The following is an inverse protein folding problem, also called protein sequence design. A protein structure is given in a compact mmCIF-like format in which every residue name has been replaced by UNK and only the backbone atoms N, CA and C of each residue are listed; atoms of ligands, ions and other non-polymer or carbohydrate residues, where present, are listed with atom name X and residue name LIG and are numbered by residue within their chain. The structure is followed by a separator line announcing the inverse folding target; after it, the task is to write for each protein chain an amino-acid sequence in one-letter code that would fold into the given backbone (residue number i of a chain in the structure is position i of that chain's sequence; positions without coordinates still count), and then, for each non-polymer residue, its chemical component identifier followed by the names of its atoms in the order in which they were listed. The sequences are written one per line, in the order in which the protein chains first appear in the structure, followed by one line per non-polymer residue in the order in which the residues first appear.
data_IF_980986196967
#
_entry.id   IF_980986196967
#
_cell.length_a   1.000
_cell.length_b   1.000
_cell.length_c   1.000
_cell.angle_alpha   90.00
_cell.angle_beta   90.00
_cell.angle_gamma   90.00
#
_symmetry.space_group_name_H-M   'P 1'
#
loop_
_entity.id
_entity.type
_entity.pdbx_description
1 polymer ?
#
# COMPACT_ATOMS: atom_id res chain seq x y z
N UNK A 1 -16.83 -2.65 9.71
CA UNK A 1 -15.84 -3.34 10.61
C UNK A 1 -15.77 -4.14 9.05
N UNK A 2 -16.58 -4.53 8.23
CA UNK A 2 -16.27 -5.42 7.30
C UNK A 2 -15.24 -5.02 6.03
N UNK A 3 -14.59 -3.80 6.19
CA UNK A 3 -13.69 -3.41 4.66
C UNK A 3 -12.11 -3.79 5.46
N UNK A 4 -11.30 -4.36 6.48
CA UNK A 4 -10.16 -4.91 7.30
C UNK A 4 -10.53 -6.48 6.55
N UNK A 5 -11.78 -7.11 6.69
CA UNK A 5 -11.81 -8.31 6.80
C UNK A 5 -12.17 -8.41 5.16
N UNK A 6 -12.41 -7.71 4.51
CA UNK A 6 -12.23 -7.73 2.92
C UNK A 6 -11.37 -8.25 2.48
N UNK A 7 -10.44 -6.98 2.99
CA UNK A 7 -8.93 -7.07 2.38
C UNK A 7 -7.91 -8.47 3.10
N UNK A 8 -8.92 -8.90 4.33
CA UNK A 8 -7.76 -10.23 4.58
C UNK A 8 -8.61 -11.38 3.82
N UNK A 9 -9.69 -11.51 3.50
CA UNK A 9 -10.34 -12.47 2.73
C UNK A 9 -9.53 -12.45 1.22
N UNK A 10 -9.48 -10.88 0.55
CA UNK A 10 -7.92 -11.14 -0.57
C UNK A 10 -7.03 -11.66 -0.43
N UNK A 11 -6.24 -11.65 0.72
CA UNK A 11 -5.11 -12.16 0.78
C UNK A 11 -5.27 -13.54 1.06
N UNK A 12 -6.32 -13.97 1.63
CA UNK A 12 -6.21 -15.56 1.80
C UNK A 12 -6.59 -15.80 0.80
N UNK A 13 -7.83 -15.46 -0.16
CA UNK A 13 -7.77 -15.67 -1.71
C UNK A 13 -6.50 -16.14 -2.53
N UNK A 14 -5.42 -15.12 -2.56
CA UNK A 14 -4.01 -16.07 -3.08
C UNK A 14 -3.48 -17.21 -2.98
N UNK A 15 -3.77 -17.58 -1.81
CA UNK A 15 -2.87 -18.89 -1.39
C UNK A 15 -3.16 -20.04 -2.64
N UNK A 16 -4.31 -19.91 -3.19
CA UNK A 16 -4.74 -21.10 -4.44
C UNK A 16 -4.13 -20.83 -5.85
N UNK A 17 -4.14 -19.64 -5.86
CA UNK A 17 -3.04 -18.84 -6.89
C UNK A 17 -1.79 -18.78 -7.11
N UNK A 18 -1.13 -18.88 -5.83
CA UNK A 18 0.53 -19.65 -5.90
C UNK A 18 1.39 -19.87 -7.33
N UNK A 19 0.93 -20.95 -7.90
CA UNK A 19 0.93 -22.38 -8.51
C UNK A 19 1.29 -21.18 -9.80
N UNK A 20 0.25 -20.49 -10.23
CA UNK A 20 0.22 -19.36 -11.54
C UNK A 20 0.98 -18.09 -11.45
N UNK A 21 0.80 -17.94 -10.14
CA UNK A 21 2.41 -16.28 -9.70
C UNK A 21 3.54 -17.12 -9.97
N UNK A 22 3.97 -18.37 -9.28
CA UNK A 22 5.36 -19.10 -9.76
C UNK A 22 5.73 -19.46 -11.27
N UNK A 23 4.42 -19.79 -11.94
CA UNK A 23 5.09 -20.26 -13.56
C UNK A 23 5.12 -18.58 -13.91
N UNK A 24 4.03 -17.71 -13.61
CA UNK A 24 5.00 -16.11 -14.17
C UNK A 24 6.14 -15.47 -13.96
N UNK A 25 6.53 -16.16 -12.72
CA UNK A 25 7.72 -15.50 -12.16
C UNK A 25 9.23 -16.47 -12.59
N UNK A 26 8.33 -17.52 -13.35
CA UNK A 26 9.46 -18.46 -13.87
C UNK A 26 9.98 -17.82 -15.07
N UNK A 27 9.02 -17.47 -15.77
CA UNK A 27 9.17 -16.79 -17.66
C UNK A 27 9.86 -15.11 -17.00
N UNK A 28 9.57 -14.59 -15.85
CA UNK A 28 10.05 -13.03 -15.59
C UNK A 28 11.59 -13.45 -15.26
N UNK A 29 11.81 -14.23 -14.81
CA UNK A 29 13.60 -14.62 -14.19
C UNK A 29 14.40 -15.78 -15.30
N UNK A 30 13.35 -16.26 -16.09
CA UNK A 30 14.39 -15.64 -17.52
C UNK A 30 14.73 -14.76 -18.38
N UNK A 31 13.32 -14.31 -18.83
CA UNK A 31 13.78 -12.69 -18.94
C UNK A 31 15.12 -11.49 -18.31
N UNK A 32 14.91 -11.32 -17.00
CA UNK A 32 15.94 -11.12 -16.33
C UNK A 32 17.07 -11.50 -16.32
N UNK A 33 17.40 -12.91 -16.34
CA UNK A 33 18.82 -13.78 -16.51
C UNK A 33 19.64 -13.32 -18.05
N UNK A 34 18.82 -13.23 -18.95
CA UNK A 34 18.84 -12.68 -20.41
C UNK A 34 19.12 -11.61 -20.68
N UNK A 35 19.83 -10.48 -19.51
CA UNK A 35 19.88 -9.18 -19.26
C UNK A 35 18.60 -7.97 -19.67
N UNK A 36 17.46 -8.26 -19.85
CA UNK A 36 16.10 -7.96 -19.64
C UNK A 36 15.76 -6.89 -18.51
N UNK A 37 15.25 -5.80 -18.51
CA UNK A 37 15.14 -4.88 -17.47
C UNK A 37 13.31 -5.39 -16.74
N UNK A 38 12.94 -5.13 -15.58
CA UNK A 38 11.95 -5.05 -15.02
C UNK A 38 11.43 -3.54 -14.95
N UNK A 39 10.12 -3.34 -15.79
CA UNK A 39 10.04 -1.82 -15.72
C UNK A 39 8.10 -2.29 -14.70
N UNK A 40 7.89 -0.69 -13.79
CA UNK A 40 6.71 -0.99 -13.26
C UNK A 40 5.49 0.34 -13.49
N UNK A 41 4.63 -0.22 -14.62
CA UNK A 41 3.98 0.65 -15.01
C UNK A 41 2.44 0.69 -14.24
N UNK A 42 1.92 2.09 -14.35
CA UNK A 42 0.25 2.15 -14.21
C UNK A 42 -0.12 3.32 -14.25
N UNK A 43 -1.28 3.66 -14.88
CA UNK A 43 -1.77 5.18 -15.38
C UNK A 43 -1.83 5.68 -13.92
N UNK A 44 -2.14 5.83 -12.62
CA UNK A 44 -2.14 5.74 -11.36
C UNK A 44 -0.86 5.86 -10.76
N UNK A 45 0.12 6.71 -9.86
CA UNK A 45 1.18 6.76 -9.61
C UNK A 45 1.09 5.67 -8.37
N UNK A 46 0.07 5.84 -7.56
CA UNK A 46 0.34 4.85 -6.18
C UNK A 46 1.16 3.46 -6.52
N UNK A 47 0.40 2.45 -7.80
CA UNK A 47 1.14 1.04 -7.38
C UNK A 47 2.71 1.52 -8.21
N UNK A 48 3.08 1.87 -9.22
CA UNK A 48 4.54 2.14 -9.79
C UNK A 48 5.39 2.42 -8.45
N UNK A 49 4.85 3.75 -7.67
CA UNK A 49 5.67 4.61 -6.36
C UNK A 49 5.65 3.13 -5.24
N UNK A 50 5.04 2.55 -5.21
CA UNK A 50 4.75 1.54 -3.92
C UNK A 50 5.70 0.43 -4.43
N UNK A 51 5.87 -0.24 -5.73
CA UNK A 51 6.77 -0.89 -6.41
C UNK A 51 8.28 -0.45 -6.60
N UNK A 52 8.70 0.58 -6.57
CA UNK A 52 9.96 1.30 -6.86
C UNK A 52 11.05 2.41 -5.71
N UNK A 53 11.68 1.78 -5.46
CA UNK A 53 12.48 2.66 -4.00
C UNK A 53 12.11 1.80 -2.93
N UNK A 54 11.76 0.39 -2.62
CA UNK A 54 11.35 0.30 -1.47
C UNK A 54 12.16 -0.18 -0.58
N UNK A 55 11.92 -0.37 0.62
CA UNK A 55 12.56 -1.30 1.42
C UNK A 55 12.25 -2.91 1.33
N UNK A 56 13.26 -3.54 1.33
CA UNK A 56 12.32 -4.96 1.02
C UNK A 56 12.25 -5.08 -0.93
N UNK A 57 12.57 -4.11 -1.18
CA UNK A 57 11.87 -4.10 -2.80
C UNK A 57 13.48 -4.24 -3.44
N UNK A 58 12.74 -5.03 -5.01
CA UNK A 58 14.07 -4.96 -5.76
C UNK A 58 14.95 -3.52 -6.00
N UNK A 59 16.01 -3.59 -6.44
CA UNK A 59 17.41 -2.76 -6.82
C UNK A 59 17.58 -2.63 -8.27
N UNK A 60 16.53 -3.74 -8.85
CA UNK A 60 16.85 -3.54 -10.71
C UNK A 60 15.23 -2.96 -11.12
N UNK A 61 14.26 -2.89 -10.12
CA UNK A 61 13.00 -2.62 -10.56
C UNK A 61 13.26 -1.05 -11.08
N UNK A 62 12.54 -0.62 -12.40
CA UNK A 62 12.56 0.78 -12.86
C UNK A 62 11.43 1.26 -12.28
N UNK A 63 11.11 2.71 -12.87
CA UNK A 63 9.51 2.94 -13.01
C UNK A 63 9.51 2.77 -14.75
N UNK A 64 8.82 2.74 -15.29
CA UNK A 64 8.29 3.13 -16.58
C UNK A 64 7.58 4.44 -16.71
N UNK A 65 7.89 5.47 -18.11
CA UNK A 65 7.82 6.41 -18.21
C UNK A 65 7.47 6.77 -20.16
N UNK A 66 6.38 7.35 -20.15
CA UNK A 66 6.54 7.79 -21.95
C UNK A 66 8.03 7.82 -22.91
N UNK A 67 8.64 7.86 -22.00
CA UNK A 67 10.30 8.39 -22.55
C UNK A 67 10.94 7.29 -22.38
N UNK A 68 10.80 6.16 -21.67
CA UNK A 68 11.23 4.86 -21.47
C UNK A 68 11.10 3.95 -22.36
N UNK A 69 12.00 3.87 -23.11
CA UNK A 69 12.20 3.55 -24.78
C UNK A 69 12.17 1.69 -23.90
N UNK A 70 11.45 0.80 -24.93
CA UNK A 70 11.14 -0.64 -24.28
C UNK A 70 11.79 -1.23 -25.18
N UNK A 71 12.36 -2.72 -25.02
CA UNK A 71 12.93 -3.61 -26.21
C UNK A 71 12.11 -4.93 -26.18
N UNK A 72 11.79 -5.70 -26.54
CA UNK A 72 11.53 -7.10 -26.90
C UNK A 72 11.75 -7.96 -25.19
N UNK A 73 12.96 -7.89 -24.94
CA UNK A 73 13.67 -8.62 -23.55
C UNK A 73 13.18 -8.41 -22.30
N UNK A 74 12.76 -6.98 -22.24
CA UNK A 74 12.05 -6.17 -21.02
C UNK A 74 10.75 -7.03 -20.53
N UNK A 75 10.53 -6.34 -19.58
CA UNK A 75 9.80 -6.92 -18.72
C UNK A 75 8.84 -6.11 -17.93
N UNK A 76 7.45 -5.57 -18.32
CA UNK A 76 6.47 -4.74 -17.63
C UNK A 76 5.87 -5.12 -16.55
N UNK A 77 5.75 -4.93 -15.59
CA UNK A 77 4.68 -5.39 -14.42
C UNK A 77 3.43 -4.42 -14.34
N UNK A 78 2.32 -4.39 -14.89
CA UNK A 78 1.44 -3.45 -15.53
C UNK A 78 0.28 -3.44 -14.47
N UNK A 79 -0.07 -2.34 -13.57
CA UNK A 79 -0.68 -2.22 -12.79
C UNK A 79 -2.17 -1.39 -13.41
N UNK A 80 -3.70 -2.17 -12.84
CA UNK A 80 -4.73 -1.53 -13.17
C UNK A 80 -5.64 -1.80 -12.07
N UNK A 81 -6.54 -0.53 -11.86
CA UNK A 81 -7.66 -1.08 -11.14
C UNK A 81 -9.59 -1.11 -11.52
N UNK A 82 -9.39 -0.70 -12.48
CA UNK A 82 -10.33 0.04 -13.17
C UNK A 82 -11.02 1.21 -13.40
N UNK A 83 -10.49 1.84 -12.30
CA UNK A 83 -11.08 3.78 -12.34
C UNK A 83 -11.10 4.36 -13.48
N UNK A 84 -9.82 3.57 -14.14
CA UNK A 84 -9.65 4.83 -15.69
C UNK A 84 -9.48 3.86 -16.95
N UNK A 85 -10.54 3.20 -17.30
CA UNK A 85 -10.82 2.49 -18.40
C UNK A 85 -10.23 2.55 -19.57
N UNK A 86 -10.25 3.68 -20.51
CA UNK A 86 -9.85 4.51 -21.88
C UNK A 86 -8.12 4.47 -21.45
N UNK A 87 -7.80 4.92 -20.68
CA UNK A 87 -6.26 5.02 -19.89
C UNK A 87 -5.24 3.96 -19.56
N UNK A 88 -5.98 3.17 -19.10
CA UNK A 88 -5.26 1.81 -18.79
C UNK A 88 -5.31 0.93 -19.68
N UNK A 89 -6.52 0.77 -21.17
CA UNK A 89 -6.13 0.24 -21.87
C UNK A 89 -5.43 1.21 -23.17
N UNK A 90 -5.18 2.10 -23.15
CA UNK A 90 -4.26 2.84 -23.80
C UNK A 90 -2.74 2.84 -23.51
N UNK A 91 -2.10 2.50 -22.33
CA UNK A 91 -1.31 2.68 -21.90
C UNK A 91 -1.22 0.76 -22.00
N UNK A 92 -1.73 -0.16 -22.02
CA UNK A 92 -1.71 -1.32 -22.13
C UNK A 92 -1.03 -1.38 -23.64
N UNK A 93 -2.11 -0.71 -24.38
CA UNK A 93 -1.44 -1.06 -26.33
C UNK A 93 0.19 -0.47 -26.53
N UNK A 94 0.30 0.70 -25.48
CA UNK A 94 1.34 1.28 -26.10
C UNK A 94 2.98 0.29 -25.11
N UNK A 95 2.56 -0.28 -24.35
CA UNK A 95 3.41 -1.17 -24.23
C UNK A 95 3.43 -2.66 -24.88
N UNK A 96 2.23 -2.71 -25.13
CA UNK A 96 2.34 -3.92 -25.84
C UNK A 96 2.91 -3.84 -27.86
N UNK A 97 2.97 -3.09 -28.22
CA UNK A 97 3.64 -2.42 -29.38
C UNK A 97 5.02 -2.47 -29.01
N UNK A 98 5.57 -2.86 -28.43
CA UNK A 98 7.52 -2.75 -27.90
C UNK A 98 7.51 -3.97 -27.67
N UNK A 99 6.75 -5.18 -27.84
CA UNK A 99 7.07 -6.16 -27.77
C UNK A 99 7.74 -6.78 -25.94
N UNK A 100 7.97 -5.93 -25.40
CA UNK A 100 8.26 -6.61 -24.06
C UNK A 100 6.85 -7.34 -23.40
N UNK A 101 7.46 -8.34 -22.50
CA UNK A 101 6.53 -9.51 -21.66
C UNK A 101 5.76 -8.53 -20.97
N UNK A 102 4.13 -8.53 -20.68
CA UNK A 102 3.22 -7.75 -20.28
C UNK A 102 3.03 -8.56 -19.06
N UNK A 103 3.38 -8.18 -17.88
CA UNK A 103 2.75 -8.96 -16.69
C UNK A 103 1.32 -7.94 -16.26
N UNK A 104 0.27 -8.51 -16.28
CA UNK A 104 -0.74 -7.62 -15.84
C UNK A 104 -1.22 -7.91 -14.52
N UNK A 105 -1.91 -6.86 -13.65
CA UNK A 105 -2.28 -7.26 -12.39
C UNK A 105 -3.28 -6.07 -12.17
N UNK A 106 -4.65 -6.99 -11.90
CA UNK A 106 -5.72 -5.75 -11.41
C UNK A 106 -7.32 -7.27 -11.63
N UNK A 107 -8.49 -6.69 -10.91
CA UNK A 107 -8.98 -7.52 -11.26
C UNK A 107 -10.00 -7.54 -12.98
N UNK A 108 -10.14 -8.99 -13.06
CA UNK A 108 -10.31 -9.41 -14.49
C UNK A 108 -12.15 -9.13 -14.78
N UNK A 109 -12.87 -8.33 -13.65
CA UNK A 109 -13.75 -7.59 -14.20
C UNK A 109 -14.13 -6.49 -15.35
N UNK A 110 -12.51 -5.52 -14.85
CA UNK A 110 -12.72 -4.49 -15.57
C UNK A 110 -11.85 -4.98 -16.95
N UNK A 111 -10.46 -5.79 -16.31
CA UNK A 111 -9.81 -6.35 -17.55
C UNK A 111 -10.70 -6.14 -19.11
N UNK A 112 -12.02 -6.76 -19.43
CA UNK A 112 -12.76 -7.09 -20.29
C UNK A 112 -12.15 -8.05 -21.13
N UNK A 113 -12.47 -8.87 -22.62
CA UNK A 113 -11.51 -9.40 -23.10
C UNK A 113 -10.06 -8.73 -23.78
N UNK A 114 -10.39 -7.60 -24.09
CA UNK A 114 -9.13 -6.69 -24.33
C UNK A 114 -8.12 -6.66 -23.65
N UNK A 115 -8.19 -6.44 -22.59
CA UNK A 115 -6.75 -6.24 -21.85
C UNK A 115 -6.37 -7.62 -21.67
N UNK A 116 -7.58 -8.31 -20.70
CA UNK A 116 -6.85 -10.18 -20.77
C UNK A 116 -6.16 -10.91 -22.01
N UNK A 117 -6.06 -10.24 -23.05
CA UNK A 117 -6.28 -10.80 -24.95
C UNK A 117 -4.53 -9.38 -24.65
N UNK A 118 -4.56 -8.57 -23.72
CA UNK A 118 -3.99 -7.22 -24.49
C UNK A 118 -2.34 -7.98 -23.22
N UNK A 119 -2.47 -8.41 -21.89
CA UNK A 119 -1.42 -8.71 -21.39
C UNK A 119 -0.91 -10.17 -21.64
N UNK A 120 0.09 -10.53 -21.32
CA UNK A 120 1.02 -11.53 -22.14
C UNK A 120 0.53 -12.65 -20.85
N UNK A 121 0.93 -12.07 -19.35
CA UNK A 121 0.26 -12.96 -18.49
C UNK A 121 -0.32 -12.18 -17.38
N UNK A 122 -1.35 -12.71 -17.10
CA UNK A 122 -2.30 -12.16 -16.32
C UNK A 122 -2.52 -12.75 -14.93
N UNK A 123 -2.32 -11.83 -13.51
CA UNK A 123 -2.28 -11.97 -12.27
C UNK A 123 -3.38 -11.19 -11.70
N UNK A 124 -5.22 -12.08 -11.84
CA UNK A 124 -5.54 -11.27 -11.01
C UNK A 124 -5.80 -10.73 -9.32
N UNK A 125 -5.99 -9.86 -9.43
CA UNK A 125 -6.25 -9.28 -8.48
C UNK A 125 -8.45 -9.30 -7.91
N UNK A 126 -8.27 -10.72 -7.37
CA UNK A 126 -9.97 -10.89 -6.61
C UNK A 126 -10.05 -10.80 -5.36
N UNK A 127 -10.92 -9.45 -4.96
CA UNK A 127 -11.29 -8.77 -3.52
C UNK A 127 -13.24 -8.99 -3.73
N UNK A 128 -13.55 -9.59 -2.28
CA UNK A 128 -15.12 -9.34 -2.49
C UNK A 128 -15.47 -7.38 -2.45
N UNK A 129 -16.27 -7.49 -3.26
CA UNK A 129 -17.10 -6.12 -3.89
C UNK A 129 -17.98 -6.25 -3.49
N UNK A 130 -18.57 -6.31 -2.32
CA UNK A 130 -20.48 -6.40 -1.89
C UNK A 130 -20.70 -4.53 -1.67
N UNK A 131 -21.74 -4.22 -1.97
CA UNK A 131 -22.15 -3.03 -1.65
C UNK A 131 -21.77 -2.76 -0.35
N UNK A 132 -22.32 -3.29 0.61
CA UNK A 132 -22.25 -3.19 1.98
C UNK A 132 -20.70 -2.88 2.48
N UNK A 133 -19.42 -3.29 1.67
CA UNK A 133 -18.17 -2.95 1.84
C UNK A 133 -17.80 -1.52 0.94
N UNK A 134 -18.60 -1.40 0.43
CA UNK A 134 -17.98 -0.49 -0.68
C UNK A 134 -19.27 0.63 -0.66
N UNK A 135 -19.76 0.98 -0.15
CA UNK A 135 -20.93 1.87 0.46
C UNK A 135 -20.21 3.38 1.03
N UNK A 136 -19.42 2.61 2.06
CA UNK A 136 -18.76 4.00 2.76
C UNK A 136 -18.03 4.79 1.33
N UNK A 137 -17.56 4.16 0.20
CA UNK A 137 -16.99 4.89 -0.81
C UNK A 137 -18.00 5.15 -2.27
N UNK A 138 -18.94 5.66 -1.60
CA UNK A 138 -19.94 5.86 -2.74
C UNK A 138 -20.20 4.67 -4.00
N UNK A 139 -19.48 3.26 -3.33
CA UNK A 139 -20.18 2.25 -4.20
C UNK A 139 -18.88 1.95 -5.31
N UNK A 140 -17.85 2.51 -4.83
CA UNK A 140 -16.25 2.68 -5.50
C UNK A 140 -15.74 1.42 -4.87
N UNK A 141 -14.97 0.69 -5.92
CA UNK A 141 -14.27 -0.97 -5.42
C UNK A 141 -12.74 -0.59 -5.71
N UNK A 142 -12.39 0.53 -5.77
CA UNK A 142 -10.84 1.33 -5.51
C UNK A 142 -10.03 1.31 -4.74
N UNK A 143 -10.66 1.50 -3.31
CA UNK A 143 -10.23 1.29 -2.27
C UNK A 143 -9.71 -0.02 -1.36
N UNK A 144 -10.36 -1.17 -2.41
CA UNK A 144 -9.76 -2.60 -1.68
C UNK A 144 -9.09 -3.33 -2.99
N UNK A 145 -9.56 -2.74 -4.20
CA UNK A 145 -8.18 -3.23 -5.57
C UNK A 145 -7.20 -2.84 -5.15
N UNK A 146 -6.97 -1.58 -5.52
CA UNK A 146 -5.34 -1.18 -5.21
C UNK A 146 -4.77 -1.82 -3.59
N UNK A 147 -5.03 -2.33 -2.86
CA UNK A 147 -4.28 -2.61 -1.97
C UNK A 147 -3.82 -4.28 -2.63
N UNK A 148 -4.74 -5.12 -2.97
CA UNK A 148 -4.96 -6.34 -3.45
C UNK A 148 -4.03 -6.36 -4.46
N UNK A 149 -4.21 -5.41 -5.08
CA UNK A 149 -2.64 -5.06 -6.61
C UNK A 149 -1.62 -5.07 -5.68
N UNK A 150 -1.36 -4.48 -4.54
CA UNK A 150 0.16 -4.28 -3.80
C UNK A 150 0.37 -5.81 -3.42
N UNK A 151 -0.60 -6.46 -3.15
CA UNK A 151 -0.53 -8.23 -2.34
C UNK A 151 0.03 -8.82 -3.14
N UNK A 152 -0.44 -8.66 -4.67
CA UNK A 152 -0.33 -9.17 -5.56
C UNK A 152 1.12 -9.12 -6.07
N UNK A 153 1.25 -7.70 -6.29
CA UNK A 153 2.71 -7.55 -6.71
C UNK A 153 3.92 -7.64 -5.82
N UNK A 154 3.63 -8.04 -4.38
CA UNK A 154 4.87 -7.59 -3.87
C UNK A 154 4.94 -9.74 -3.50
N UNK A 155 4.00 -10.57 -3.60
CA UNK A 155 3.84 -11.97 -3.56
C UNK A 155 4.45 -12.06 -4.93
N UNK A 156 3.91 -11.91 -6.05
CA UNK A 156 4.46 -11.81 -7.43
C UNK A 156 6.46 -11.40 -7.09
N UNK A 157 6.72 -10.43 -6.90
CA UNK A 157 8.06 -10.30 -6.41
C UNK A 157 8.82 -11.44 -5.72
N UNK A 158 8.04 -12.02 -4.52
CA UNK A 158 8.47 -13.03 -3.68
C UNK A 158 8.90 -14.07 -4.74
N UNK A 159 7.75 -14.15 -5.37
CA UNK A 159 8.21 -15.45 -6.54
C UNK A 159 9.32 -15.46 -7.81
N UNK A 160 9.50 -14.07 -7.74
CA UNK A 160 10.54 -13.85 -9.18
C UNK A 160 11.84 -14.06 -8.24
N UNK A 161 11.96 -13.38 -6.79
CA UNK A 161 13.47 -13.50 -5.82
C UNK A 161 13.39 -15.83 -5.76
N UNK A 162 12.50 -16.13 -5.82
CA UNK A 162 12.33 -17.43 -5.82
C UNK A 162 13.11 -18.10 -7.08
N UNK A 163 12.20 -17.94 -7.90
CA UNK A 163 12.73 -18.18 -9.79
C UNK A 163 13.99 -18.36 -10.05
N UNK A 164 14.53 -16.50 -9.74
CA UNK A 164 16.08 -16.20 -9.91
C UNK A 164 17.33 -17.22 -8.61
N UNK A 165 16.58 -17.33 -7.65
CA UNK A 165 17.08 -18.75 -6.39
C UNK A 165 17.60 -19.62 -7.51
N UNK A 166 16.66 -20.40 -7.76
CA UNK A 166 16.63 -21.96 -8.69
C UNK A 166 17.92 -21.54 -10.07
N UNK A 167 17.80 -20.58 -10.41
CA UNK A 167 18.77 -20.41 -11.21
C UNK A 167 20.01 -20.10 -11.19
N UNK A 168 20.34 -20.44 -9.85
CA UNK A 168 21.53 -19.34 -8.92
C UNK A 168 21.98 -18.21 -9.21
N UNK A 169 20.54 -17.22 -9.28
CA UNK A 169 20.94 -15.87 -9.37
C UNK A 169 19.64 -15.44 -7.65
N UNK A 170 20.29 -14.19 -6.78
CA UNK A 170 19.55 -13.67 -6.19
C UNK A 170 19.78 -12.53 -6.70
N UNK A 171 18.86 -11.82 -6.46
CA UNK A 171 18.57 -9.79 -6.75
C UNK A 171 19.29 -8.98 -5.97
N UNK A 172 19.48 -8.25 -5.95
CA UNK A 172 19.76 -7.04 -5.03
C UNK A 172 18.54 -6.32 -4.38
N UNK A 173 18.88 -6.56 -3.25
CA UNK A 173 17.43 -5.92 -2.37
C UNK A 173 17.71 -4.71 -1.90
N UNK A 174 16.62 -3.61 -1.24
CA UNK A 174 16.98 -2.25 -0.62
C UNK A 174 16.48 -3.15 0.90
N UNK A 175 17.69 -2.69 1.79
CA UNK A 175 17.21 -2.74 2.99
C UNK A 175 16.57 -1.02 3.42
N UNK A 176 15.76 -1.66 4.22
CA UNK A 176 15.27 -0.29 5.21
C UNK A 176 16.49 0.95 5.61
N UNK A 177 16.40 2.10 5.00
CA UNK A 177 17.13 3.32 5.88
C UNK A 177 17.53 3.48 7.17
N UNK A 178 16.32 2.94 7.89
CA UNK A 178 16.27 3.25 9.26
C UNK A 178 17.14 2.15 9.82
N UNK A 179 17.10 1.00 9.21
CA UNK A 179 17.68 -0.36 10.41
C UNK A 179 19.20 0.26 10.28
N UNK A 180 20.46 0.20 11.15
CA UNK A 180 21.50 0.86 11.11
C UNK A 180 22.70 0.35 10.00
N UNK A 181 23.53 0.88 9.31
CA UNK A 181 24.38 0.43 8.62
C UNK A 181 24.17 -0.42 7.44
N UNK A 182 22.12 0.16 7.13
CA UNK A 182 21.36 -0.02 5.83
C UNK A 182 22.26 1.24 4.62
N UNK A 183 21.72 1.95 4.86
CA UNK A 183 22.74 3.23 3.74
C UNK A 183 23.97 2.35 2.95
N UNK A 184 24.57 2.65 3.68
CA UNK A 184 25.82 1.38 3.36
C UNK A 184 25.86 0.16 3.02
N UNK A 185 25.03 -0.50 3.28
CA UNK A 185 24.68 -1.63 2.52
C UNK A 185 24.20 -1.08 0.88
N UNK A 186 23.25 -0.43 1.50
CA UNK A 186 22.30 -0.15 -0.40
C UNK A 186 23.18 0.36 -1.80
N UNK A 187 24.42 1.21 -0.71
CA UNK A 187 25.11 2.16 -1.64
C UNK A 187 26.05 0.99 -2.52
N UNK A 188 26.66 0.08 -1.95
CA UNK A 188 27.68 -1.06 -2.73
C UNK A 188 26.68 -2.12 -3.51
N UNK A 189 25.43 -2.11 -3.29
CA UNK A 189 24.90 -2.61 -4.51
C UNK A 189 24.07 -1.85 -5.58
N UNK A 190 24.27 -0.57 -5.50
CA UNK A 190 23.78 0.81 -6.22
C UNK A 190 23.70 0.05 -8.02
N UNK A 191 23.39 -0.07 -8.96
CA UNK A 191 23.69 -0.37 -10.47
C UNK A 191 23.84 -2.10 -10.36
N UNK A 192 23.98 -2.78 -9.16
CA UNK A 192 23.71 -4.07 -9.43
C UNK A 192 22.32 -4.45 -9.48
N UNK A 193 22.08 -5.51 -10.62
CA UNK A 193 20.85 -6.34 -10.83
C UNK A 193 21.22 -7.54 -9.96
N UNK A 194 21.90 -8.15 -9.75
CA UNK A 194 22.34 -9.44 -8.90
C UNK A 194 23.55 -9.30 -8.05
N UNK A 195 23.51 -10.26 -7.10
CA UNK A 195 24.66 -10.18 -6.14
C UNK A 195 25.96 -11.26 -7.10
N UNK A 196 27.30 -10.97 -6.90
CA UNK A 196 27.94 -11.73 -7.52
C UNK A 196 27.91 -12.80 -6.90
N UNK A 197 27.85 -13.00 -5.59
CA UNK A 197 27.85 -13.96 -5.03
C UNK A 197 27.25 -13.87 -3.88
N UNK A 198 26.35 -15.11 -3.67
CA UNK A 198 25.25 -15.55 -2.88
C UNK A 198 25.38 -17.19 -1.80
N UNK A 199 24.48 -17.38 -0.66
CA UNK A 199 24.46 -18.46 0.11
C UNK A 199 22.92 -18.72 -0.19
N UNK A 200 21.88 -17.90 -0.78
CA UNK A 200 20.62 -18.25 -1.00
C UNK A 200 20.80 -20.05 -2.11
N UNK A 201 20.28 -20.66 -0.96
CA UNK A 201 19.47 -21.96 -1.64
C UNK A 201 18.64 -21.75 -2.74
N UNK A 202 18.25 -22.94 -3.94
CA UNK A 202 16.99 -22.91 -5.41
C UNK A 202 15.92 -22.76 -4.06
N UNK A 203 14.86 -21.73 -3.93
CA UNK A 203 13.73 -21.60 -3.38
C UNK A 203 12.66 -22.75 -3.83
N UNK A 204 11.80 -23.90 -3.27
CA UNK A 204 10.63 -23.94 -4.07
C UNK A 204 9.38 -22.81 -4.57
N UNK A 205 8.78 -23.47 -5.89
CA UNK A 205 7.86 -22.70 -5.75
C UNK A 205 6.75 -22.39 -4.91
N UNK A 206 6.27 -20.87 -5.15
CA UNK A 206 5.24 -20.81 -3.73
C UNK A 206 5.25 -20.38 -2.24
N UNK A 207 6.74 -20.72 -2.10
CA UNK A 207 7.45 -20.61 -0.79
C UNK A 207 7.24 -19.14 -0.41
N UNK A 208 8.40 -18.42 -1.34
CA UNK A 208 8.59 -17.06 -0.68
C UNK A 208 7.30 -16.14 -0.62
N UNK A 209 6.27 -16.51 -1.46
CA UNK A 209 5.42 -15.57 -2.10
C UNK A 209 3.97 -15.66 -0.66
N UNK A 210 4.49 -17.45 -0.34
CA UNK A 210 3.31 -17.89 0.84
C UNK A 210 3.51 -17.26 2.13
N UNK A 211 5.21 -17.17 2.40
CA UNK A 211 5.57 -16.56 3.41
C UNK A 211 5.32 -15.46 3.81
N UNK A 212 5.47 -14.46 2.53
CA UNK A 212 4.87 -13.12 2.63
C UNK A 212 2.82 -12.89 2.88
N UNK A 213 2.36 -13.84 1.99
CA UNK A 213 0.76 -13.93 2.06
C UNK A 213 0.53 -14.21 4.00
N UNK A 214 1.19 -15.04 4.30
CA UNK A 214 1.01 -15.89 5.89
C UNK A 214 1.41 -14.36 6.65
N UNK A 215 2.59 -13.79 6.46
CA UNK A 215 2.87 -12.39 7.18
C UNK A 215 2.13 -11.05 6.76
N UNK A 216 1.44 -10.84 5.53
CA UNK A 216 0.26 -9.96 5.96
C UNK A 216 -0.92 -10.28 6.12
N UNK A 217 -1.53 -11.08 6.06
CA UNK A 217 -2.51 -12.08 6.62
C UNK A 217 -2.91 -12.14 8.37
N UNK A 218 -1.59 -12.61 8.92
CA UNK A 218 -0.96 -12.30 10.14
C UNK A 218 -1.00 -10.87 10.62
N UNK A 219 -0.57 -9.45 10.10
CA UNK A 219 -1.00 -8.55 10.64
C UNK A 219 -2.28 -7.98 10.20
N UNK A 220 -2.96 -8.13 9.02
CA UNK A 220 -4.54 -7.93 9.24
C UNK A 220 -5.69 -8.58 10.05
N UNK A 221 -4.91 -9.87 10.96
CA UNK A 221 -5.69 -10.44 11.49
C UNK A 221 -5.13 -9.40 12.64
N UNK A 222 -4.46 -9.05 13.23
CA UNK A 222 -4.03 -8.79 14.46
C UNK A 222 -4.66 -7.13 14.33
N UNK A 223 -4.65 -6.74 13.41
CA UNK A 223 -5.36 -5.27 13.01
C UNK A 223 -6.78 -5.62 13.61
N UNK A 224 -7.95 -6.55 13.12
CA UNK A 224 -8.74 -6.95 13.40
C UNK A 224 -9.60 -7.14 14.40
N UNK A 225 -8.45 -8.35 15.04
CA UNK A 225 -8.50 -8.66 16.69
C UNK A 225 -8.56 -7.38 17.84
N UNK A 226 -7.47 -6.62 17.33
CA UNK A 226 -6.94 -5.66 18.25
C UNK A 226 -6.86 -4.17 18.14
N UNK A 227 -7.43 -3.89 17.16
CA UNK A 227 -6.99 -2.19 16.46
C UNK A 227 -8.62 -2.11 16.01
N UNK A 228 -9.31 -2.76 15.43
CA UNK A 228 -10.91 -2.31 15.55
C UNK A 228 -11.61 -1.20 16.21
N UNK A 229 -11.54 -1.27 17.55
CA UNK A 229 -12.32 -0.55 18.41
C UNK A 229 -11.51 1.08 18.74
N UNK A 230 -10.04 0.92 18.54
CA UNK A 230 -9.42 2.12 18.38
C UNK A 230 -9.69 2.86 16.88
N UNK A 231 -10.13 2.48 15.64
CA UNK A 231 -10.61 2.80 14.53
C UNK A 231 -12.05 3.31 14.72
N UNK A 232 -12.60 2.46 15.13
CA UNK A 232 -14.45 3.46 15.57
C UNK A 232 -14.09 4.27 16.21
N UNK A 233 -13.22 3.89 17.08
CA UNK A 233 -12.98 5.48 18.18
C UNK A 233 -12.34 6.25 17.55
N UNK A 234 -11.44 6.50 16.53
CA UNK A 234 -11.31 7.42 15.27
C UNK A 234 -11.84 8.02 14.64
N UNK A 235 -12.53 7.44 13.79
CA UNK A 235 -13.72 7.77 12.72
C UNK A 235 -14.65 8.09 13.53
N UNK A 236 -15.63 7.58 14.83
CA UNK A 236 -16.56 8.64 16.10
C UNK A 236 -16.10 9.70 16.22
N UNK A 237 -14.60 10.06 16.24
CA UNK A 237 -14.19 11.73 16.91
C UNK A 237 -14.26 12.63 15.71
N UNK A 238 -13.40 12.17 14.50
CA UNK A 238 -13.19 12.34 13.33
C UNK A 238 -14.98 12.83 12.66
N UNK A 239 -16.07 11.97 12.61
CA UNK A 239 -16.99 12.49 12.56
C UNK A 239 -18.10 13.81 13.20
N UNK A 240 -17.45 13.60 14.46
CA UNK A 240 -17.71 14.69 15.63
C UNK A 240 -17.08 16.25 15.01
N UNK A 241 -15.71 15.92 14.63
CA UNK A 241 -14.80 17.07 14.09
C UNK A 241 -15.78 17.75 12.75
N UNK A 242 -16.27 17.19 11.78
CA UNK A 242 -17.35 17.32 10.66
C UNK A 242 -18.50 17.96 11.40
N UNK A 243 -19.53 17.43 12.22
CA UNK A 243 -20.22 17.78 12.10
C UNK A 243 -20.06 19.02 13.37
N UNK A 244 -18.92 19.51 13.95
CA UNK A 244 -18.96 20.72 14.52
C UNK A 244 -18.01 21.89 13.39
N UNK A 245 -18.37 21.40 12.40
CA UNK A 245 -17.09 22.09 11.54
C UNK A 245 -16.32 22.44 11.64
N UNK A 246 -15.22 21.95 12.00
CA UNK A 246 -14.13 21.53 12.07
C UNK A 246 -13.50 20.44 10.94
N UNK A 247 -11.98 20.81 10.29
CA UNK A 247 -11.35 20.21 9.46
C UNK A 247 -10.59 19.01 10.02
N UNK A 248 -10.42 17.97 9.39
CA UNK A 248 -9.44 17.11 9.56
C UNK A 248 -7.91 17.10 8.77
N UNK A 249 -7.10 17.11 9.46
CA UNK A 249 -5.90 17.64 8.72
C UNK A 249 -5.15 16.04 8.68
N UNK A 250 -4.75 15.97 7.58
CA UNK A 250 -4.22 14.11 7.35
C UNK A 250 -2.62 14.65 7.32
N UNK A 251 -1.85 14.11 7.65
CA UNK A 251 -0.36 14.48 7.93
C UNK A 251 -0.12 12.86 7.14
N UNK A 252 0.03 12.48 5.61
CA UNK A 252 0.62 11.25 5.31
C UNK A 252 2.01 10.68 4.79
N UNK A 253 2.85 10.07 4.70
CA UNK A 253 3.80 9.54 4.70
C UNK A 253 4.13 7.98 4.11
N UNK A 254 4.73 7.60 3.30
CA UNK A 254 4.74 6.20 2.08
C UNK A 254 4.80 6.47 0.99
N UNK A 255 5.26 4.65 0.15
CA UNK A 255 4.90 5.20 -1.39
C UNK A 255 3.25 5.34 -1.61
N UNK A 256 2.54 4.46 -1.43
CA UNK A 256 1.47 3.99 -1.43
C UNK A 256 0.01 5.29 -0.92
N UNK A 257 0.66 5.34 0.80
CA UNK A 257 -0.58 6.06 1.24
C UNK A 257 -1.09 7.50 0.60
N UNK A 258 0.43 8.18 0.44
CA UNK A 258 0.07 9.99 0.27
C UNK A 258 -0.16 9.80 -1.60
N UNK A 259 -0.81 8.87 -2.57
CA UNK A 259 -1.78 9.22 -3.21
C UNK A 259 -2.94 8.67 -3.31
N UNK A 260 -3.65 7.77 -2.22
CA UNK A 260 -5.08 7.57 -1.72
C UNK A 260 -5.74 9.37 -1.23
N UNK A 261 -5.61 9.94 -0.91
CA UNK A 261 -6.28 10.98 -0.99
C UNK A 261 -6.93 11.48 -2.53
N UNK A 262 -8.09 11.87 -2.89
CA UNK A 262 -8.75 12.21 -4.02
C UNK A 262 -8.42 10.74 -4.81
N UNK A 263 -8.32 9.59 -4.44
CA UNK A 263 -8.72 8.75 -5.08
C UNK A 263 -9.81 8.39 -5.31
N UNK A 264 -10.04 7.61 -6.45
CA UNK A 264 -12.07 7.03 -6.95
C UNK A 264 -12.10 6.50 -5.96
N UNK A 265 -13.55 6.89 -4.54
CA UNK A 265 -13.74 6.39 -3.38
C UNK A 265 -13.68 7.20 -2.38
N UNK A 266 -12.46 7.90 -2.49
CA UNK A 266 -12.37 9.19 -1.56
C UNK A 266 -13.81 10.00 -0.79
N UNK A 267 -14.43 10.09 -0.14
CA UNK A 267 -15.34 10.84 0.39
C UNK A 267 -14.47 12.74 0.25
N UNK A 268 -13.63 12.58 0.68
CA UNK A 268 -12.78 14.03 0.99
C UNK A 268 -13.08 14.22 2.05
N UNK A 269 -13.61 13.53 3.36
CA UNK A 269 -13.41 13.50 4.68
C UNK A 269 -12.29 14.65 5.27
N UNK A 270 -10.95 13.66 4.46
CA UNK A 270 -9.68 14.38 5.36
C UNK A 270 -8.89 15.35 4.43
N UNK A 271 -8.78 16.36 4.65
CA UNK A 271 -8.02 17.30 3.40
C UNK A 271 -5.96 17.09 3.68
N UNK A 272 -5.88 17.05 2.62
CA UNK A 272 -4.41 16.43 2.99
C UNK A 272 -3.19 17.15 3.60
N UNK A 273 -2.74 17.49 3.86
CA UNK A 273 -1.17 18.06 4.30
C UNK A 273 -0.21 18.28 3.11
N UNK A 274 0.95 19.14 2.74
CA UNK A 274 2.01 18.83 2.00
C UNK A 274 2.25 17.84 2.35
N UNK A 275 3.73 16.86 1.27
CA UNK A 275 4.58 15.87 1.85
C UNK A 275 5.23 16.29 2.49
N UNK A 276 5.90 15.29 3.53
CA UNK A 276 6.49 15.39 4.75
C UNK A 276 7.61 15.73 3.83
N UNK A 277 8.32 17.08 5.18
CA UNK A 277 10.23 16.38 5.03
C UNK A 277 10.42 15.51 5.76
N UNK A 278 11.25 14.44 4.98
CA UNK A 278 11.98 12.81 5.85
C UNK A 278 10.34 12.68 6.54
N UNK A 279 10.44 12.55 7.84
CA UNK A 279 9.48 11.83 8.70
C UNK A 279 8.56 13.08 9.25
N UNK A 280 8.68 13.98 8.87
CA UNK A 280 7.80 15.49 9.49
C UNK A 280 6.90 15.70 9.06
N UNK A 281 5.50 16.34 9.44
CA UNK A 281 4.93 17.16 8.33
C UNK A 281 5.26 19.07 8.78
N UNK A 282 5.02 19.31 8.00
CA UNK A 282 5.88 21.05 8.07
C UNK A 282 4.77 21.46 9.26
N UNK A 283 5.84 22.04 9.91
CA UNK A 283 5.43 23.16 11.58
C UNK A 283 4.82 24.36 10.54
N UNK A 284 5.36 24.87 9.59
CA UNK A 284 4.71 26.32 9.31
C UNK A 284 2.99 26.25 8.72
N UNK A 285 3.18 25.30 7.87
CA UNK A 285 1.90 24.82 7.15
C UNK A 285 0.99 24.85 8.15
N UNK A 286 1.18 23.69 9.24
CA UNK A 286 0.44 23.22 10.43
C UNK A 286 -0.15 24.72 11.35
N UNK A 287 0.61 25.58 11.72
CA UNK A 287 0.19 26.80 12.59
C UNK A 287 -0.55 27.72 11.98
N UNK A 288 -0.22 27.42 9.79
CA UNK A 288 -1.12 28.27 8.99
C UNK A 288 -2.38 27.65 8.98
N UNK A 289 -2.96 26.19 9.08
CA UNK A 289 -4.22 25.46 8.49
C UNK A 289 -4.85 25.13 9.46
N UNK A 290 -4.62 25.15 10.89
CA UNK A 290 -4.99 24.21 12.38
C UNK A 290 -6.08 25.28 13.06
N UNK A 291 -7.29 25.37 13.70
CA UNK A 291 -7.72 25.74 13.77
C UNK A 291 -7.97 24.99 14.92
N UNK A 292 -9.32 26.14 16.29
CA UNK A 292 -9.30 25.16 17.77
C UNK A 292 -10.68 24.20 16.79
N UNK A 293 -10.19 22.95 17.78
CA UNK A 293 -11.97 21.68 17.29
C UNK A 293 -11.44 20.82 16.33
N UNK A 294 -10.12 21.29 15.24
CA UNK A 294 -9.67 20.60 14.12
C UNK A 294 -8.91 19.26 14.69
N UNK A 295 -8.74 18.57 13.84
CA UNK A 295 -8.51 17.47 14.59
C UNK A 295 -6.71 17.04 13.23
N UNK A 296 -5.66 16.67 13.64
CA UNK A 296 -4.67 16.50 12.69
C UNK A 296 -4.50 14.66 13.12
N UNK A 297 -4.85 14.08 11.72
CA UNK A 297 -4.33 12.76 11.72
C UNK A 297 -3.42 12.53 11.06
N UNK A 298 -2.45 12.26 11.74
CA UNK A 298 -0.84 11.02 11.26
C UNK A 298 -1.08 9.96 11.54
N UNK A 299 -0.61 9.85 9.84
CA UNK A 299 0.02 8.24 9.29
C UNK A 299 1.40 7.98 8.73
N UNK A 300 1.78 7.67 9.78
CA UNK A 300 3.41 8.05 9.93
C UNK A 300 3.62 6.38 9.88
N UNK A 301 5.48 6.51 9.88
CA UNK A 301 6.31 5.38 10.04
C UNK A 301 6.35 4.79 11.54
N UNK A 302 7.85 5.23 12.13
CA UNK A 302 8.08 5.07 13.68
C UNK A 302 8.60 5.79 14.40
N UNK A 303 8.19 7.49 13.84
CA UNK A 303 8.64 8.58 14.24
C UNK A 303 7.90 9.33 15.04
N UNK A 304 7.67 9.53 15.79
CA UNK A 304 6.39 10.61 16.58
C UNK A 304 7.20 12.04 16.16
N UNK A 305 6.16 12.85 15.55
CA UNK A 305 6.76 14.14 15.05
C UNK A 305 6.11 15.28 16.36
N UNK A 306 6.90 14.73 17.26
CA UNK A 306 6.87 16.06 18.90
C UNK A 306 6.39 17.64 18.40
N UNK A 307 7.32 18.06 17.40
CA UNK A 307 7.08 19.74 17.24
C UNK A 307 5.67 19.67 16.73
N UNK A 308 5.45 18.66 15.74
CA UNK A 308 4.00 18.98 15.08
C UNK A 308 3.18 19.15 16.00
N UNK A 309 2.96 17.74 16.68
CA UNK A 309 2.22 17.41 18.03
C UNK A 309 2.08 18.80 19.18
N UNK A 310 3.33 19.27 19.32
CA UNK A 310 3.62 20.73 20.23
C UNK A 310 2.29 21.75 19.17
N UNK A 311 2.58 22.12 18.19
CA UNK A 311 1.96 22.83 17.50
C UNK A 311 0.41 22.70 17.57
N UNK A 312 -0.33 21.88 17.14
CA UNK A 312 -1.69 20.95 16.93
C UNK A 312 -2.00 21.20 18.44
N UNK A 313 -1.53 20.99 19.54
CA UNK A 313 -1.80 21.35 21.26
C UNK A 313 -1.91 22.74 21.00
N UNK A 314 -0.99 23.73 20.78
CA UNK A 314 -0.94 24.88 20.96
C UNK A 314 -2.38 25.46 20.24
N UNK A 315 -2.67 25.24 18.50
CA UNK A 315 -3.86 25.46 18.30
C UNK A 315 -5.47 25.18 18.79
N UNK A 316 -5.29 24.05 19.84
CA UNK A 316 -6.48 23.55 20.57
C UNK A 316 -7.20 22.27 19.63
N UNK A 317 -6.37 21.78 18.86
CA UNK A 317 -6.67 20.97 17.88
C UNK A 317 -6.43 19.16 18.35
N UNK A 318 -6.69 18.14 17.99
CA UNK A 318 -6.67 17.05 18.38
C UNK A 318 -5.41 16.35 17.71
N UNK A 319 -5.06 15.18 17.96
CA UNK A 319 -4.00 14.31 17.64
C UNK A 319 -4.56 13.21 17.57
N UNK A 320 -4.58 12.31 16.55
CA UNK A 320 -4.51 10.66 15.69
C UNK A 320 -3.43 10.61 15.59
N UNK A 321 -2.82 9.56 16.13
CA UNK A 321 -1.22 9.00 15.66
C UNK A 321 -1.33 7.28 15.36
N UNK A 322 -0.87 7.14 14.11
CA UNK A 322 -1.13 6.14 13.36
C UNK A 322 0.54 5.66 12.95
N UNK A 323 1.30 5.35 14.11
CA UNK A 323 2.34 4.69 13.65
C UNK A 323 2.59 3.26 14.19
N UNK A 324 3.87 2.49 13.89
CA UNK A 324 4.02 1.62 14.20
C UNK A 324 5.75 1.81 14.92
N UNK A 325 6.03 0.72 16.15
CA UNK A 325 6.95 1.07 17.55
C UNK A 325 5.96 0.99 18.60
N UNK A 326 6.86 0.95 18.93
CA UNK A 326 6.37 1.15 20.89
C UNK A 326 5.62 2.13 21.05
N UNK A 327 6.11 3.60 20.64
CA UNK A 327 4.86 4.97 20.42
C UNK A 327 4.96 5.30 21.96
N UNK A 328 5.70 4.85 23.06
CA UNK A 328 5.92 5.21 24.49
C UNK A 328 6.55 7.04 24.75
N UNK A 329 7.61 6.80 23.85
CA UNK A 329 8.37 7.95 23.87
C UNK A 329 7.85 9.26 23.34
N UNK A 330 8.37 10.46 24.07
CA UNK A 330 8.19 11.75 23.24
C UNK A 330 6.96 12.58 23.28
N UNK A 331 7.10 13.83 24.12
CA UNK A 331 5.49 14.46 24.68
C UNK A 331 5.50 15.61 23.67
N UNK A 332 3.96 16.11 23.27
CA UNK A 332 3.22 15.45 24.03
C UNK A 332 2.78 14.12 23.35
N UNK A 333 1.67 13.39 24.01
CA UNK A 333 1.10 12.30 23.84
C UNK A 333 -0.26 12.55 22.95
N UNK A 334 -0.60 11.83 21.84
CA UNK A 334 -1.66 12.07 20.57
C UNK A 334 -2.85 11.64 21.91
N UNK A 335 -3.61 12.15 21.48
CA UNK A 335 -5.39 11.74 22.17
C UNK A 335 -5.98 10.39 21.23
N UNK A 336 -5.20 10.19 20.24
CA UNK A 336 -6.12 8.53 19.91
C UNK A 336 -4.59 7.89 18.88
N UNK A 337 -4.96 6.57 19.56
CA UNK A 337 -3.45 5.95 18.43
C UNK A 337 -4.51 4.26 18.11
N UNK A 338 -3.82 3.91 16.81
CA UNK A 338 -4.07 3.00 16.14
C UNK A 338 -2.66 2.53 16.06
N UNK A 339 -2.36 1.19 16.45
CA UNK A 339 -1.12 0.22 16.38
C UNK A 339 -1.15 -0.37 14.77
N UNK A 340 -0.37 -0.56 14.08
CA UNK A 340 -0.45 -0.68 12.90
C UNK A 340 -0.10 -2.29 12.23
N UNK A 341 0.99 -2.50 13.44
CA UNK A 341 1.49 -3.77 13.81
C UNK A 341 1.97 -4.40 12.87
N UNK A 342 2.90 -3.89 11.32
CA UNK A 342 4.10 -3.87 10.71
C UNK A 342 5.48 -3.88 11.56
N UNK A 343 6.47 -4.75 11.47
CA UNK A 343 7.85 -4.91 11.97
C UNK A 343 8.69 -3.52 11.74
N UNK A 344 9.83 -3.46 12.47
CA UNK A 344 10.89 -2.09 12.70
C UNK A 344 11.65 -3.00 11.17
N UNK A 345 11.60 -1.99 10.39
CA UNK A 345 12.31 -2.49 8.91
C UNK A 345 11.43 -2.29 7.57
N UNK A 346 10.23 -2.74 7.66
CA UNK A 346 9.45 -2.83 7.00
C UNK A 346 9.10 -3.90 6.05
N UNK A 347 10.28 -4.87 5.93
CA UNK A 347 9.88 -5.96 5.43
C UNK A 347 9.60 -7.66 6.31
N UNK A 348 9.19 -7.86 5.50
CA UNK A 348 8.72 -9.29 6.49
C UNK A 348 9.06 -10.56 6.18
N UNK A 349 9.58 -10.91 4.74
CA UNK A 349 9.78 -11.88 4.31
C UNK A 349 11.31 -12.37 4.47
N UNK A 350 11.51 -13.57 5.64
CA UNK A 350 12.87 -13.98 5.93
C UNK A 350 13.45 -14.89 4.34
N UNK A 351 14.59 -14.67 3.60
CA UNK A 351 15.08 -15.44 2.39
C UNK A 351 16.26 -16.00 2.93
N UNK A 352 16.03 -17.83 3.47
CA UNK A 352 17.60 -18.01 4.03
C UNK A 352 18.57 -17.85 3.36
N UNK A 353 19.90 -17.76 4.01
CA UNK A 353 21.42 -17.04 3.35
C UNK A 353 21.28 -16.27 2.69
N UNK A 354 20.14 -15.32 2.72
CA UNK A 354 20.03 -13.87 2.73
C UNK A 354 20.49 -12.80 3.76
N UNK A 355 20.60 -11.83 3.98
CA UNK A 355 21.31 -11.23 4.83
C UNK A 355 20.35 -10.24 5.27
N UNK A 356 19.49 -9.74 4.61
CA UNK A 356 18.37 -8.76 4.58
C UNK A 356 16.84 -9.68 4.92
N UNK A 357 15.80 -9.31 5.45
CA UNK A 357 14.48 -9.45 4.78
C UNK A 357 13.85 -8.85 4.17
N UNK A 358 13.12 -9.36 3.18
CA UNK A 358 12.19 -8.92 2.30
C UNK A 358 10.99 -8.19 1.68
N UNK A 359 10.05 -7.73 1.02
CA UNK A 359 8.84 -7.54 0.91
C UNK A 359 8.55 -6.79 1.87
N UNK A 360 8.07 -5.93 1.68
CA UNK A 360 7.30 -4.78 2.40
C UNK A 360 5.94 -5.08 2.85
N UNK A 361 5.39 -4.48 4.15
CA UNK A 361 4.32 -4.40 4.63
C UNK A 361 3.72 -2.94 4.96
N UNK A 362 4.47 -2.03 5.12
CA UNK A 362 3.80 -0.99 5.58
C UNK A 362 2.89 0.47 4.40
N UNK A 363 3.49 -0.06 3.30
CA UNK A 363 2.06 0.47 2.02
C UNK A 363 0.72 -0.24 2.37
N UNK A 364 0.38 -1.09 2.73
CA UNK A 364 -0.47 -2.29 2.27
C UNK A 364 -1.02 -1.90 3.74
N UNK A 365 -0.49 -1.67 5.08
CA UNK A 365 -1.30 -1.65 5.88
C UNK A 365 -1.44 -0.18 6.63
N UNK A 366 -0.60 0.84 5.92
CA UNK A 366 -1.22 2.22 5.83
C UNK A 366 -2.25 2.36 5.29
N UNK A 367 -2.46 1.79 4.20
CA UNK A 367 -3.19 2.27 3.43
C UNK A 367 -4.91 1.72 4.09
N UNK A 368 -4.54 0.61 4.43
CA UNK A 368 -5.58 -0.18 5.44
C UNK A 368 -6.48 0.15 6.43
N UNK A 369 -5.73 0.62 6.96
CA UNK A 369 -5.88 1.71 8.29
C UNK A 369 -6.39 3.06 7.96
N UNK A 370 -5.73 3.62 7.01
CA UNK A 370 -6.74 4.72 6.25
C UNK A 370 -8.10 4.55 6.11
N UNK A 371 -8.10 3.58 5.03
CA UNK A 371 -9.77 3.87 3.74
C UNK A 371 -10.67 2.72 5.21
N UNK A 372 -9.76 1.73 6.24
CA UNK A 372 -10.59 1.41 7.53
C UNK A 372 -11.36 2.60 8.27
N UNK A 373 -10.87 3.64 8.60
CA UNK A 373 -10.78 5.01 9.28
C UNK A 373 -12.11 5.85 7.93
N UNK A 374 -11.50 6.03 7.02
CA UNK A 374 -13.14 6.70 6.57
C UNK A 374 -13.93 5.73 6.16
N UNK A 375 -14.02 4.86 6.21
CA UNK A 375 -15.02 3.73 6.49
C UNK A 375 -16.02 4.15 7.61
N UNK A 376 -15.26 3.88 8.78
CA UNK A 376 -15.65 4.40 9.96
C UNK A 376 -16.18 5.98 10.04
N UNK A 377 -15.91 6.74 9.34
CA UNK A 377 -16.45 7.90 9.75
C UNK A 377 -17.54 7.98 8.84
N UNK A 378 -17.99 7.59 7.62
CA UNK A 378 -19.10 7.34 6.80
C UNK A 378 -20.16 6.87 7.95
N UNK A 379 -19.78 5.50 8.68
CA UNK A 379 -20.66 4.77 9.39
C UNK A 379 -21.17 5.78 11.00
N UNK A 380 -20.29 6.56 11.36
CA UNK A 380 -20.52 7.42 12.11
C UNK A 380 -21.46 8.52 11.70
N UNK A 381 -20.96 9.02 10.51
CA UNK A 381 -22.23 10.02 10.05
C UNK A 381 -23.47 9.38 9.64
N UNK A 382 -23.73 8.45 9.03
CA UNK A 382 -24.68 7.96 8.75
C UNK A 382 -25.80 7.67 9.94
N UNK A 383 -25.12 6.82 11.03
CA UNK A 383 -25.70 6.47 11.77
C UNK A 383 -26.35 7.61 12.93
N UNK A 384 -25.70 8.78 12.61
CA UNK A 384 -26.38 10.41 13.14
C UNK A 384 -27.74 10.93 12.65
N UNK A 385 -27.26 11.11 10.94
CA UNK A 385 -28.59 11.18 10.35
C UNK A 385 -29.91 10.25 10.37
N UNK A 386 -29.82 8.97 10.65
CA UNK A 386 -30.42 8.07 10.58
C UNK A 386 -31.32 8.60 11.95
N UNK A 387 -31.07 8.78 13.28
CA UNK A 387 -31.06 8.82 14.59
C UNK A 387 -31.88 10.38 14.36
N UNK A 388 -31.33 11.51 13.92
CA UNK A 388 -31.64 13.01 13.91
C UNK A 388 -33.67 12.62 13.18
N UNK A 389 -33.08 12.04 11.45
CA UNK A 389 -34.76 11.52 10.43
C UNK A 389 -35.81 10.78 11.78
N UNK A 390 -35.08 10.02 12.58
CA UNK A 390 -36.28 8.99 13.65
C UNK A 390 -36.72 10.49 14.68
N UNK A 391 -36.04 10.90 15.09
CA UNK A 391 -36.68 11.91 16.03
C UNK A 391 -37.37 12.88 15.54
N UNK A 392 -36.95 13.42 14.57
CA UNK A 392 -38.20 14.36 13.41
C UNK A 392 -39.46 14.06 13.19
N UNK A 393 -39.71 12.24 13.25
CA UNK A 393 -40.81 11.61 12.59
C UNK A 393 -41.51 11.68 14.37
N UNK A 394 -40.97 11.67 15.52
CA UNK A 394 -41.62 11.30 16.54
C UNK A 394 -42.71 12.85 16.73
N UNK A 395 -42.39 13.54 16.39
CA UNK A 395 -42.37 14.82 17.19
C UNK A 395 -43.57 15.42 15.86
N UNK A 396 -44.13 14.46 15.00
CA UNK A 396 -45.16 14.87 14.34
C UNK A 396 -46.06 13.49 15.04
#
# INVERSE_FOLDING_TARGET
MDYLAAILAGVEGLRPRLPVISEAADQVAGRLAADGRLLLASVRPDFTSEGFIRSGGLMLAEEWTPETALSPNDVVILGWSGASPDQELELLRDLRASGALIVGIGPASWAGADAQMGADLFLESEIPLSEVVTAPFGGEGYPLISLQNLVVLWTFTGEIVAALSRIGRMPAMYQSVLVAGARERNTRFIGSQFHQTHQVPAMPLGQVGGDYLDAIGGILRTLIEKETEAIDQVGAVCAQVLNDGGVIHAGMISHFPVYQHGAPGDPLYMRRLARLDGESPSVAELKRELQRGDLFFFLGYYRRPTQAYQVVRRAGARVVEVITGDGLDGSPQPDYVIRPKWPFGDAVTRVPGYDVEILPSSGIVQTAIYWAVVASIWQALSRQELAERAASTRIL
#
